data_IF_020384495677
#
_entry.id   IF_020384495677
#
_cell.length_a   1.000
_cell.length_b   1.000
_cell.length_c   1.000
_cell.angle_alpha   90.00
_cell.angle_beta   90.00
_cell.angle_gamma   90.00
#
_symmetry.space_group_name_H-M   'P 1'
#
loop_
_entity.id
_entity.type
_entity.pdbx_description
1 polymer ?
#
# COMPACT_ATOMS: atom_id res chain seq x y z
N UNK A 1 47.04 -39.60 26.19
CA UNK A 1 46.74 -39.28 25.12
C UNK A 1 47.49 -37.28 26.05
N UNK A 2 47.81 -36.64 25.13
CA UNK A 2 48.68 -35.63 25.64
C UNK A 2 47.63 -34.53 25.81
N UNK A 3 47.85 -33.49 26.72
CA UNK A 3 47.44 -32.48 27.48
C UNK A 3 47.37 -31.55 26.01
N UNK A 4 48.50 -31.01 25.91
CA UNK A 4 48.56 -30.47 24.32
C UNK A 4 47.73 -30.72 23.39
N UNK A 5 47.18 -31.85 23.29
CA UNK A 5 46.53 -32.19 21.65
C UNK A 5 45.22 -31.88 22.40
N UNK A 6 44.92 -31.91 23.33
CA UNK A 6 43.39 -31.43 24.06
C UNK A 6 43.20 -30.01 23.85
N UNK A 7 44.61 -29.27 24.62
CA UNK A 7 43.88 -27.75 24.43
C UNK A 7 43.92 -26.93 23.08
N UNK A 8 44.77 -27.82 21.82
CA UNK A 8 45.34 -27.39 20.59
C UNK A 8 43.56 -28.08 20.33
N UNK A 9 43.28 -29.03 19.89
CA UNK A 9 41.78 -29.43 19.96
C UNK A 9 40.82 -27.95 20.51
N UNK A 10 40.61 -27.82 21.45
CA UNK A 10 39.83 -26.27 22.06
C UNK A 10 40.27 -25.39 21.20
N UNK A 11 41.64 -24.98 21.63
CA UNK A 11 41.80 -23.41 20.64
C UNK A 11 41.17 -22.82 19.39
N UNK A 12 41.14 -24.82 18.74
CA UNK A 12 40.57 -24.58 16.87
C UNK A 12 39.13 -24.40 17.34
N UNK A 13 38.55 -24.94 17.86
CA UNK A 13 37.24 -24.80 18.31
C UNK A 13 36.67 -23.97 18.61
N UNK A 14 37.45 -23.13 19.62
CA UNK A 14 36.81 -21.72 19.68
C UNK A 14 37.13 -20.82 18.47
N UNK A 15 38.47 -20.81 17.84
CA UNK A 15 38.65 -19.97 16.76
C UNK A 15 37.37 -20.52 15.84
N UNK A 16 37.22 -21.31 15.45
CA UNK A 16 36.34 -21.87 14.42
C UNK A 16 34.45 -21.03 15.03
N UNK A 17 34.19 -21.30 16.45
CA UNK A 17 32.91 -20.90 16.73
C UNK A 17 32.45 -19.20 16.55
N UNK A 18 33.92 -18.38 16.95
CA UNK A 18 33.91 -17.23 17.12
C UNK A 18 34.37 -16.61 15.76
N UNK A 19 34.71 -17.21 14.83
CA UNK A 19 34.96 -17.17 13.21
C UNK A 19 34.13 -17.09 12.77
N UNK A 20 33.08 -17.83 12.74
CA UNK A 20 31.71 -18.22 12.35
C UNK A 20 30.19 -17.03 12.72
N UNK A 21 30.97 -16.46 13.85
CA UNK A 21 29.52 -15.33 14.68
C UNK A 21 30.27 -14.38 13.96
N UNK A 22 31.49 -14.11 14.07
CA UNK A 22 32.22 -13.19 13.42
C UNK A 22 31.75 -12.78 11.80
N UNK A 23 31.62 -14.03 11.44
CA UNK A 23 31.84 -14.04 9.66
C UNK A 23 29.83 -13.63 9.46
N UNK A 24 29.13 -14.09 10.34
CA UNK A 24 27.58 -13.65 10.46
C UNK A 24 27.39 -12.61 10.55
N UNK A 25 27.69 -11.78 11.45
CA UNK A 25 27.90 -10.70 11.95
C UNK A 25 28.54 -9.67 10.84
N UNK A 26 29.36 -9.95 10.33
CA UNK A 26 30.14 -8.90 9.36
C UNK A 26 29.20 -8.83 7.69
N UNK A 27 28.48 -10.31 7.64
CA UNK A 27 27.54 -10.39 6.43
C UNK A 27 26.54 -9.28 6.80
N UNK A 28 26.57 -8.67 5.53
CA UNK A 28 25.40 -7.52 5.26
C UNK A 28 24.30 -8.77 5.56
N UNK A 29 23.26 -8.00 6.39
CA UNK A 29 21.86 -9.17 6.02
C UNK A 29 21.38 -8.68 4.74
N UNK A 30 20.99 -10.24 4.12
CA UNK A 30 20.24 -10.80 2.43
C UNK A 30 18.78 -9.36 2.79
N UNK A 31 19.28 -8.64 1.57
CA UNK A 31 18.15 -7.37 1.13
C UNK A 31 16.32 -8.71 1.35
N UNK A 32 16.08 -8.01 2.21
CA UNK A 32 14.02 -8.83 2.27
C UNK A 32 13.65 -8.70 1.02
N UNK A 33 12.93 -9.99 0.74
CA UNK A 33 12.42 -10.30 -0.47
C UNK A 33 11.77 -9.46 -0.99
N UNK A 34 12.50 -8.78 -2.21
CA UNK A 34 11.32 -8.12 -3.19
C UNK A 34 9.89 -8.78 -2.74
N UNK A 35 8.84 -7.87 -2.25
CA UNK A 35 7.63 -7.85 -2.68
C UNK A 35 6.99 -7.35 -3.47
N UNK A 36 6.22 -8.26 -4.48
CA UNK A 36 5.45 -8.03 -5.39
C UNK A 36 4.80 -6.52 -5.47
N UNK A 37 4.64 -5.53 -5.77
CA UNK A 37 3.45 -4.40 -6.25
C UNK A 37 2.77 -4.48 -7.15
N UNK A 38 1.38 -4.36 -6.31
CA UNK A 38 -0.22 -3.71 -7.75
C UNK A 38 -0.15 -2.86 -7.68
N UNK A 39 -0.58 -2.21 -9.20
CA UNK A 39 -1.01 -0.53 -9.18
C UNK A 39 -2.50 -0.84 -10.12
N UNK A 40 -2.98 -0.22 -10.01
CA UNK A 40 -4.14 0.66 -11.08
C UNK A 40 -4.25 1.94 -10.91
N UNK A 41 -4.30 2.39 -12.21
CA UNK A 41 -4.91 3.79 -12.38
C UNK A 41 -5.90 4.20 -12.46
N UNK A 42 -6.47 4.68 -11.83
CA UNK A 42 -8.28 5.20 -12.03
C UNK A 42 -8.82 6.50 -12.01
N UNK A 43 -9.60 6.75 -13.35
CA UNK A 43 -9.88 8.32 -13.92
C UNK A 43 -10.66 7.94 -13.64
N UNK A 44 -11.53 9.38 -13.12
CA UNK A 44 -12.80 9.72 -13.52
C UNK A 44 -13.82 10.30 -14.66
N UNK A 45 -15.03 9.62 -14.76
CA UNK A 45 -15.67 9.90 -16.13
C UNK A 45 -16.78 10.60 -15.55
N UNK A 46 -17.62 10.46 -14.04
CA UNK A 46 -18.34 11.61 -13.69
C UNK A 46 -18.28 12.44 -12.58
N UNK A 47 -18.33 13.33 -12.31
CA UNK A 47 -18.14 14.07 -10.95
C UNK A 47 -18.81 15.44 -10.53
N UNK A 48 -19.64 15.24 -9.55
CA UNK A 48 -20.52 16.57 -9.07
C UNK A 48 -20.18 16.45 -7.66
N UNK A 49 -20.44 18.36 -7.40
CA UNK A 49 -20.14 18.48 -5.78
C UNK A 49 -21.55 19.02 -5.58
N UNK A 50 -22.25 18.73 -4.72
CA UNK A 50 -23.53 18.51 -4.47
C UNK A 50 -24.60 18.33 -5.77
N UNK A 51 -25.16 19.39 -5.79
CA UNK A 51 -26.15 19.35 -6.63
C UNK A 51 -25.71 19.41 -8.40
N UNK A 52 -24.39 19.49 -8.67
CA UNK A 52 -23.26 20.83 -9.83
C UNK A 52 -23.14 19.45 -10.43
N UNK A 53 -23.31 18.53 -11.32
CA UNK A 53 -22.71 17.32 -12.06
C UNK A 53 -22.01 17.69 -13.24
N UNK A 54 -21.49 18.71 -13.54
CA UNK A 54 -20.44 19.25 -14.61
C UNK A 54 -19.27 19.92 -13.83
N UNK A 55 -18.82 19.60 -12.55
CA UNK A 55 -17.93 20.01 -11.65
C UNK A 55 -16.51 19.83 -12.36
N UNK A 56 -15.66 20.31 -12.75
CA UNK A 56 -13.87 19.70 -12.77
C UNK A 56 -14.07 18.57 -11.82
N UNK A 57 -13.79 17.08 -12.86
CA UNK A 57 -13.16 16.00 -11.92
C UNK A 57 -11.94 16.30 -10.98
N UNK A 58 -11.66 15.86 -10.10
CA UNK A 58 -9.95 15.18 -9.23
C UNK A 58 -9.29 14.99 -10.28
N UNK A 59 -7.69 14.93 -10.32
CA UNK A 59 -7.01 14.50 -10.94
C UNK A 59 -7.18 13.02 -10.81
N UNK A 60 -6.56 12.02 -11.72
CA UNK A 60 -6.62 10.71 -11.72
C UNK A 60 -5.93 10.50 -10.61
N UNK A 61 -6.18 8.74 -9.97
CA UNK A 61 -5.82 8.42 -8.63
C UNK A 61 -5.16 7.17 -8.86
N UNK A 62 -3.84 6.77 -7.90
CA UNK A 62 -3.87 5.29 -8.06
C UNK A 62 -4.53 4.43 -6.71
N UNK A 63 -4.62 3.23 -7.09
CA UNK A 63 -4.78 1.91 -5.89
C UNK A 63 -3.91 1.39 -6.13
N UNK A 64 -2.75 1.53 -5.29
CA UNK A 64 -1.85 0.43 -4.92
C UNK A 64 -1.89 -0.53 -3.92
N UNK A 65 -1.56 -2.01 -4.10
CA UNK A 65 -2.09 -2.96 -3.45
C UNK A 65 -0.30 -3.94 -3.44
N UNK A 66 -0.22 -3.98 -2.18
CA UNK A 66 0.99 -4.86 -2.01
C UNK A 66 2.14 -3.85 -0.82
N UNK A 67 2.65 -4.24 0.20
CA UNK A 67 3.27 -5.78 0.85
C UNK A 67 4.01 -5.73 1.75
N UNK A 68 4.52 -6.54 2.71
CA UNK A 68 4.09 -7.88 2.93
C UNK A 68 2.68 -6.94 3.81
N UNK A 69 2.02 -7.93 4.71
CA UNK A 69 1.18 -7.39 5.20
C UNK A 69 -0.51 -7.00 5.03
N UNK A 70 -0.45 -7.21 3.87
CA UNK A 70 -2.08 -7.09 3.25
C UNK A 70 -2.71 -5.56 2.90
N UNK A 71 -1.31 -4.45 2.79
CA UNK A 71 -1.84 -3.32 2.81
C UNK A 71 -2.52 -2.57 1.52
N UNK A 72 -3.40 -1.76 1.45
CA UNK A 72 -3.79 -1.25 0.32
C UNK A 72 -3.49 0.38 0.93
N UNK A 73 -3.01 1.40 -0.12
CA UNK A 73 -2.75 2.74 -0.71
C UNK A 73 -3.69 3.42 -1.64
N UNK A 74 -4.34 4.52 -1.51
CA UNK A 74 -4.49 5.42 -2.60
C UNK A 74 -4.44 7.04 -2.15
N UNK A 75 -3.99 7.22 -3.53
CA UNK A 75 -3.96 8.54 -3.52
C UNK A 75 -3.65 9.26 -5.42
N UNK A 76 -3.12 10.81 -5.24
CA UNK A 76 -3.04 10.81 -6.95
C UNK A 76 -1.94 10.26 -7.54
N UNK A 77 -2.20 10.15 -8.70
CA UNK A 77 -1.58 9.03 -9.26
C UNK A 77 0.20 9.37 -9.92
N UNK A 78 0.39 11.18 -9.61
CA UNK A 78 1.44 11.65 -9.66
C UNK A 78 1.93 11.90 -8.43
N UNK A 79 1.51 11.53 -7.21
CA UNK A 79 2.06 12.33 -6.07
C UNK A 79 2.20 10.36 -5.39
N UNK A 80 2.22 10.77 -3.50
CA UNK A 80 2.46 9.74 -2.57
C UNK A 80 1.43 9.08 -2.06
N UNK A 81 0.72 8.03 -2.65
CA UNK A 81 -0.16 7.24 -1.57
C UNK A 81 -0.77 7.49 -0.45
N UNK A 82 -1.44 7.55 0.00
CA UNK A 82 -1.83 7.47 1.62
C UNK A 82 -2.16 6.23 2.18
N UNK A 83 -2.17 5.70 3.28
CA UNK A 83 -2.83 4.81 3.87
C UNK A 83 -4.23 4.56 3.60
N UNK A 84 -4.96 3.34 3.02
CA UNK A 84 -6.41 3.03 2.51
C UNK A 84 -6.65 1.83 4.07
N UNK A 85 -7.52 1.81 3.94
CA UNK A 85 -8.70 0.87 5.04
C UNK A 85 -9.57 0.86 3.84
N UNK A 86 -9.92 -1.04 3.52
CA UNK A 86 -10.27 -1.63 2.67
C UNK A 86 -11.89 -2.45 3.56
N UNK A 87 -13.11 -2.16 3.23
CA UNK A 87 -13.63 -3.64 3.25
C UNK A 87 -14.17 -4.32 2.33
N UNK A 88 -14.11 -5.15 2.02
CA UNK A 88 -14.36 -6.36 1.47
C UNK A 88 -16.09 -6.56 1.24
N UNK A 89 -17.46 -5.87 0.57
CA UNK A 89 -18.37 -6.40 -0.18
C UNK A 89 -18.61 -7.38 -1.24
N UNK A 90 -19.78 -7.84 -0.99
CA UNK A 90 -19.88 -9.24 -2.12
C UNK A 90 -19.86 -8.35 -3.88
N UNK A 91 -18.85 -8.77 -4.63
CA UNK A 91 -18.68 -7.97 -5.70
C UNK A 91 -17.71 -7.33 -5.80
N UNK A 92 -17.81 -5.89 -4.88
CA UNK A 92 -17.03 -4.88 -4.52
C UNK A 92 -16.13 -4.67 -3.19
N UNK A 93 -14.89 -3.86 -3.32
CA UNK A 93 -14.03 -3.86 -2.60
C UNK A 93 -14.24 -1.73 -1.90
N UNK A 94 -14.51 -1.22 -0.79
CA UNK A 94 -15.16 -0.49 -0.61
C UNK A 94 -13.55 -0.04 0.03
N UNK A 95 -13.05 1.39 -0.59
CA UNK A 95 -11.43 1.46 -0.09
C UNK A 95 -11.94 3.10 0.32
N UNK A 96 -11.21 3.59 1.42
CA UNK A 96 -11.80 4.84 2.01
C UNK A 96 -10.38 5.06 2.44
N UNK A 97 -9.58 6.33 2.40
CA UNK A 97 -8.48 7.31 2.91
C UNK A 97 -9.11 8.76 3.30
N UNK A 98 -8.34 9.15 4.60
CA UNK A 98 -7.93 10.49 4.32
C UNK A 98 -7.62 11.33 3.21
N UNK A 99 -8.25 12.37 2.91
CA UNK A 99 -7.92 12.91 1.72
C UNK A 99 -7.64 14.47 1.87
N UNK A 100 -7.20 14.97 2.45
CA UNK A 100 -7.02 16.26 3.28
C UNK A 100 -8.36 16.84 4.38
N UNK A 101 -7.94 18.16 4.78
CA UNK A 101 -8.66 18.84 5.68
C UNK A 101 -9.32 20.50 4.92
N UNK A 102 -10.33 20.48 5.23
CA UNK A 102 -11.28 22.02 5.10
C UNK A 102 -11.61 22.39 6.25
N UNK A 103 -11.64 23.82 6.30
CA UNK A 103 -12.20 24.89 7.41
C UNK A 103 -12.07 23.52 8.75
N UNK A 104 -10.94 22.79 8.91
CA UNK A 104 -10.31 22.18 10.15
C UNK A 104 -10.81 20.89 10.29
N UNK A 105 -11.31 20.58 9.08
CA UNK A 105 -12.49 19.49 9.46
C UNK A 105 -11.84 18.59 8.58
N UNK A 106 -11.56 17.34 8.69
CA UNK A 106 -10.52 16.18 7.81
C UNK A 106 -11.62 15.91 6.75
N UNK A 107 -11.43 15.13 5.48
CA UNK A 107 -11.95 14.77 4.42
C UNK A 107 -11.51 13.46 4.45
N UNK A 108 -12.41 12.83 4.13
CA UNK A 108 -12.74 11.03 3.35
C UNK A 108 -12.91 11.00 1.99
N UNK A 109 -12.25 10.54 1.46
CA UNK A 109 -12.77 10.09 -0.20
C UNK A 109 -12.86 8.41 -0.19
N UNK A 110 -14.39 7.65 -0.33
CA UNK A 110 -14.52 6.24 -0.39
C UNK A 110 -15.06 6.28 -1.98
N UNK A 111 -13.78 5.20 -2.18
CA UNK A 111 -14.03 4.69 -3.30
C UNK A 111 -14.50 2.86 -3.43
N UNK A 112 -15.36 3.07 -3.92
CA UNK A 112 -16.10 1.78 -4.07
C UNK A 112 -15.92 0.87 -5.50
N UNK A 113 -14.97 0.34 -5.27
CA UNK A 113 -14.48 -0.54 -6.73
C UNK A 113 -14.99 -1.70 -6.97
N UNK A 114 -15.68 -2.06 -7.74
CA UNK A 114 -16.53 -3.28 -8.42
C UNK A 114 -15.06 -4.20 -9.26
N UNK A 115 -15.55 -5.04 -9.26
CA UNK A 115 -14.83 -6.34 -10.06
C UNK A 115 -14.82 -6.18 -11.41
N UNK A 116 -15.32 -5.36 -12.18
CA UNK A 116 -14.95 -5.36 -13.66
C UNK A 116 -14.21 -4.05 -13.50
N UNK A 117 -13.57 -2.93 -12.92
CA UNK A 117 -12.76 -2.20 -12.51
C UNK A 117 -13.24 -0.88 -12.59
N UNK A 118 -14.52 -0.84 -12.74
CA UNK A 118 -15.53 0.31 -12.18
C UNK A 118 -15.51 0.87 -11.29
N UNK A 119 -15.53 2.26 -10.77
CA UNK A 119 -15.64 2.41 -9.31
C UNK A 119 -17.01 3.52 -9.26
N UNK A 120 -17.20 3.37 -8.49
CA UNK A 120 -18.28 4.45 -7.43
C UNK A 120 -17.03 5.40 -6.40
N UNK A 121 -17.22 6.85 -6.24
CA UNK A 121 -16.87 7.34 -5.32
C UNK A 121 -17.64 8.37 -4.49
N UNK A 122 -17.32 9.13 -3.51
CA UNK A 122 -18.39 9.84 -2.07
C UNK A 122 -16.84 10.78 -1.39
N UNK A 123 -17.08 11.78 -1.40
CA UNK A 123 -16.26 12.29 -0.34
C UNK A 123 -17.08 12.65 0.79
N UNK A 124 -16.68 12.38 1.68
CA UNK A 124 -17.56 13.27 3.16
C UNK A 124 -16.32 13.31 4.12
N UNK A 125 -17.22 14.92 5.20
CA UNK A 125 -16.45 15.39 6.37
C UNK A 125 -16.25 14.12 7.60
N UNK A 126 -16.90 13.40 7.38
CA UNK A 126 -17.56 12.02 8.29
C UNK A 126 -17.09 10.89 7.89
N UNK A 127 -16.74 9.85 8.48
CA UNK A 127 -16.45 8.34 7.84
C UNK A 127 -17.80 7.56 8.35
N UNK A 128 -18.58 7.31 7.53
CA UNK A 128 -19.29 6.41 7.36
C UNK A 128 -20.67 6.51 7.64
N UNK A 129 -21.24 7.85 7.33
CA UNK A 129 -22.70 7.58 7.36
C UNK A 129 -23.40 9.29 6.81
N UNK A 130 -22.63 10.13 6.61
CA UNK A 130 -22.85 11.37 6.05
C UNK A 130 -23.49 11.66 4.29
N UNK A 131 -24.37 12.34 4.19
CA UNK A 131 -24.92 12.62 2.90
C UNK A 131 -23.39 13.58 2.34
N UNK A 132 -23.03 12.44 1.16
CA UNK A 132 -21.91 13.17 0.54
C UNK A 132 -21.68 14.13 0.00
N UNK A 133 -20.75 14.82 0.11
CA UNK A 133 -20.05 16.66 -0.27
C UNK A 133 -20.19 16.73 -1.99
N UNK A 134 -19.52 15.38 -2.61
CA UNK A 134 -18.96 15.21 -3.77
C UNK A 134 -19.43 13.49 -4.07
N UNK A 135 -19.63 13.06 -5.05
CA UNK A 135 -19.73 11.99 -5.71
C UNK A 135 -18.90 11.66 -7.42
N UNK A 136 -18.85 10.84 -7.45
CA UNK A 136 -18.61 10.83 -8.74
C UNK A 136 -18.51 9.40 -9.22
N UNK A 137 -17.89 9.15 -10.61
CA UNK A 137 -18.07 7.70 -11.16
C UNK A 137 -16.85 7.21 -12.23
N UNK A 138 -16.18 6.10 -12.09
CA UNK A 138 -15.64 6.38 -13.55
C UNK A 138 -14.58 4.80 -13.56
N UNK A 139 -13.06 4.50 -14.62
CA UNK A 139 -12.69 3.29 -14.75
C UNK A 139 -11.05 2.95 -13.97
N UNK A 140 -10.94 2.30 -13.47
CA UNK A 140 -9.25 1.77 -13.31
C UNK A 140 -9.19 1.01 -14.11
N UNK A 141 -7.44 0.86 -14.21
CA UNK A 141 -6.79 -0.14 -15.15
C UNK A 141 -6.91 -1.06 -14.34
N UNK A 142 -6.53 -2.09 -15.08
CA UNK A 142 -6.27 -3.62 -14.39
C UNK A 142 -5.15 -3.72 -13.58
N UNK A 143 -5.19 -4.47 -12.71
CA UNK A 143 -3.81 -4.57 -11.47
C UNK A 143 -2.91 -4.90 -11.92
N UNK A 144 -1.83 -4.58 -12.66
CA UNK A 144 -0.30 -4.71 -13.19
C UNK A 144 0.74 -4.88 -12.14
N UNK A 145 2.08 -5.60 -12.22
CA UNK A 145 2.96 -5.75 -10.89
C UNK A 145 3.86 -4.51 -11.20
N UNK A 146 3.79 -3.91 -10.20
CA UNK A 146 4.82 -2.56 -10.31
C UNK A 146 6.15 -3.04 -9.40
N UNK A 147 7.11 -2.93 -9.92
CA UNK A 147 8.17 -3.77 -8.88
C UNK A 147 9.53 -4.01 -9.50
N UNK A 148 10.75 -3.80 -9.38
CA UNK A 148 12.61 -3.66 -10.00
C UNK A 148 12.54 -4.70 -10.68
N UNK A 149 11.53 -5.63 -10.82
CA UNK A 149 11.50 -6.99 -11.94
C UNK A 149 10.58 -6.72 -13.16
N UNK A 150 9.70 -5.58 -12.84
CA UNK A 150 8.32 -5.40 -14.06
C UNK A 150 9.06 -4.89 -15.34
#
# INVERSE_FOLDING_TARGET
MDARLAALGLVAAVVLVFGSVGWSMLRAPEPPPAIPETSALCHFETYCEGADCGASPPPDFRIVRNGPYDRTYIGPADGSPGTASVTRLEGAEQISSEIGEEEGVALFGTVTLRSDGGFDYRRTRRLISSEPEATGSGTCTPFTETGPDA
#
